data_IF_376235925938
#
_entry.id   IF_376235925938
#
_cell.length_a   1.000
_cell.length_b   1.000
_cell.length_c   1.000
_cell.angle_alpha   90.00
_cell.angle_beta   90.00
_cell.angle_gamma   90.00
#
_symmetry.space_group_name_H-M   'P 1'
#
loop_
_entity.id
_entity.type
_entity.pdbx_description
1 polymer ?
#
# COMPACT_ATOMS: atom_id res chain seq x y z
N UNK A 1 14.01 -7.35 -9.21
CA UNK A 1 13.07 -7.18 -8.13
C UNK A 1 12.38 -8.50 -8.21
N UNK A 2 11.24 -8.53 -7.43
CA UNK A 2 10.46 -9.60 -7.16
C UNK A 2 10.57 -11.15 -7.30
N UNK A 3 10.65 -11.00 -8.86
CA UNK A 3 10.44 -12.47 -9.13
C UNK A 3 11.94 -12.70 -9.56
N UNK A 4 12.64 -12.30 -9.81
CA UNK A 4 14.21 -12.80 -9.83
C UNK A 4 14.76 -12.93 -8.27
N UNK A 5 14.13 -12.75 -7.45
CA UNK A 5 14.20 -12.79 -6.23
C UNK A 5 13.86 -14.26 -5.78
N UNK A 6 12.40 -14.54 -5.95
CA UNK A 6 11.64 -15.90 -5.71
C UNK A 6 12.43 -16.61 -6.76
N UNK A 7 12.78 -16.56 -7.78
CA UNK A 7 13.71 -17.29 -8.85
C UNK A 7 14.79 -17.78 -8.13
N UNK A 8 15.22 -17.23 -7.44
CA UNK A 8 17.01 -16.96 -6.89
C UNK A 8 17.30 -17.99 -5.93
N UNK A 9 15.64 -17.63 -4.70
CA UNK A 9 15.30 -18.63 -3.33
C UNK A 9 15.16 -20.04 -3.97
N UNK A 10 13.77 -19.90 -5.06
CA UNK A 10 13.61 -21.53 -5.24
C UNK A 10 14.57 -22.24 -6.22
N UNK A 11 15.70 -22.07 -7.10
CA UNK A 11 16.67 -22.67 -7.44
C UNK A 11 18.14 -22.80 -6.70
N UNK A 12 17.97 -21.75 -5.34
CA UNK A 12 18.84 -22.30 -4.25
C UNK A 12 18.47 -23.54 -3.45
N UNK A 13 17.48 -23.10 -3.25
CA UNK A 13 16.42 -24.91 -2.47
C UNK A 13 16.39 -25.68 -2.81
N UNK A 14 16.03 -25.84 -4.36
CA UNK A 14 15.83 -26.91 -5.26
C UNK A 14 17.42 -27.58 -4.85
N UNK A 15 18.94 -26.79 -5.40
CA UNK A 15 19.83 -27.50 -5.68
C UNK A 15 20.36 -28.01 -4.19
N UNK A 16 19.51 -27.75 -3.22
CA UNK A 16 20.13 -28.48 -1.87
C UNK A 16 18.67 -29.32 -1.31
N UNK A 17 17.97 -29.11 -1.81
CA UNK A 17 17.03 -30.70 -1.85
C UNK A 17 16.71 -31.38 -2.83
N UNK A 18 16.60 -31.01 -4.27
CA UNK A 18 16.55 -31.83 -5.06
C UNK A 18 17.79 -31.93 -6.12
N UNK A 19 19.12 -32.60 -5.69
CA UNK A 19 20.00 -32.10 -6.70
C UNK A 19 20.42 -32.80 -8.16
N UNK A 20 19.56 -33.49 -8.62
CA UNK A 20 18.79 -34.29 -9.68
C UNK A 20 18.06 -33.44 -10.67
N UNK A 21 17.27 -32.58 -9.88
CA UNK A 21 16.34 -31.03 -10.53
C UNK A 21 17.32 -30.33 -11.24
N UNK A 22 17.94 -30.34 -12.31
CA UNK A 22 18.63 -29.35 -13.06
C UNK A 22 18.71 -28.83 -14.15
N UNK A 23 16.93 -29.02 -14.32
CA UNK A 23 16.39 -27.96 -15.74
C UNK A 23 14.83 -27.78 -15.02
N UNK A 24 14.30 -26.59 -15.30
CA UNK A 24 13.35 -25.79 -15.37
C UNK A 24 11.82 -26.93 -15.59
N UNK A 25 12.09 -27.51 -16.37
CA UNK A 25 11.16 -28.83 -16.85
C UNK A 25 10.83 -29.75 -15.64
N UNK A 26 11.99 -29.93 -15.04
CA UNK A 26 12.11 -31.08 -14.38
C UNK A 26 11.23 -30.56 -12.58
N UNK A 27 10.88 -29.26 -12.72
CA UNK A 27 10.64 -28.59 -11.70
C UNK A 27 8.66 -29.26 -11.56
N UNK A 28 8.39 -29.66 -10.58
CA UNK A 28 6.97 -30.66 -10.53
C UNK A 28 6.26 -29.91 -9.17
N UNK A 29 4.71 -30.10 -9.28
CA UNK A 29 4.10 -29.57 -8.01
C UNK A 29 4.53 -29.67 -6.80
N UNK A 30 5.12 -31.03 -6.34
CA UNK A 30 5.51 -31.45 -5.39
C UNK A 30 6.63 -30.93 -4.83
N UNK A 31 8.02 -30.05 -6.10
CA UNK A 31 8.71 -29.60 -5.84
C UNK A 31 8.51 -28.43 -5.14
N UNK A 32 7.32 -27.72 -5.82
CA UNK A 32 7.22 -26.21 -5.90
C UNK A 32 6.46 -26.15 -3.68
N UNK A 33 5.62 -27.41 -4.00
CA UNK A 33 4.66 -27.64 -2.66
C UNK A 33 5.95 -27.92 -1.68
N UNK A 34 6.67 -28.76 -1.58
CA UNK A 34 7.91 -28.61 -0.67
C UNK A 34 8.58 -27.27 -0.53
N UNK A 35 9.06 -26.40 -1.24
CA UNK A 35 9.17 -25.29 -1.00
C UNK A 35 8.28 -24.32 -0.68
N UNK A 36 7.30 -24.24 -0.56
CA UNK A 36 6.28 -23.69 0.28
C UNK A 36 5.95 -24.26 1.69
N UNK A 37 6.34 -25.41 1.89
CA UNK A 37 6.11 -25.98 3.33
C UNK A 37 7.09 -25.40 4.09
N UNK A 38 8.19 -25.73 3.58
CA UNK A 38 9.80 -25.33 4.10
C UNK A 38 9.60 -23.18 4.53
N UNK A 39 9.02 -23.01 3.86
CA UNK A 39 8.89 -21.14 3.96
C UNK A 39 7.48 -21.24 5.12
N UNK A 40 6.97 -22.20 5.10
CA UNK A 40 5.78 -22.13 6.25
C UNK A 40 6.97 -22.85 7.44
N UNK A 41 7.28 -23.38 7.62
CA UNK A 41 7.92 -24.25 8.55
C UNK A 41 8.90 -22.83 9.54
N UNK A 42 9.45 -22.07 8.61
CA UNK A 42 10.45 -21.03 8.95
C UNK A 42 9.03 -20.29 9.25
N UNK A 43 7.66 -20.16 9.07
CA UNK A 43 7.22 -19.19 9.96
C UNK A 43 6.84 -17.87 8.80
N UNK A 44 7.14 -18.23 7.40
CA UNK A 44 6.28 -17.37 6.69
C UNK A 44 4.80 -17.80 6.03
N UNK A 45 4.14 -16.04 6.44
CA UNK A 45 3.12 -16.26 6.42
C UNK A 45 2.25 -16.35 5.30
N UNK A 46 1.06 -16.74 5.33
CA UNK A 46 0.07 -17.20 4.70
C UNK A 46 -0.27 -16.65 2.92
N UNK A 47 -0.10 -15.20 3.36
CA UNK A 47 -0.51 -14.42 2.37
C UNK A 47 0.51 -14.03 1.16
N UNK A 48 1.79 -14.17 2.30
CA UNK A 48 3.51 -14.25 1.53
C UNK A 48 3.27 -15.31 0.56
N UNK A 49 2.91 -16.77 1.28
CA UNK A 49 2.99 -17.69 0.12
C UNK A 49 2.11 -18.14 -0.64
N UNK A 50 0.44 -17.17 -0.58
CA UNK A 50 0.25 -17.07 -1.75
C UNK A 50 0.69 -16.02 -2.40
N UNK A 51 1.21 -15.42 -2.20
CA UNK A 51 2.24 -14.55 -3.26
C UNK A 51 3.32 -15.11 -4.25
N UNK A 52 3.99 -16.06 -3.44
CA UNK A 52 4.75 -17.01 -3.83
C UNK A 52 4.30 -17.66 -5.30
N UNK A 53 3.03 -18.15 -4.94
CA UNK A 53 2.31 -19.32 -6.07
C UNK A 53 1.69 -18.48 -7.38
N UNK A 54 1.49 -16.98 -6.83
CA UNK A 54 0.97 -15.91 -7.70
C UNK A 54 2.68 -15.72 -8.80
N UNK A 55 3.73 -15.98 -7.78
CA UNK A 55 4.98 -15.84 -8.29
C UNK A 55 4.89 -16.96 -9.44
N UNK A 56 5.56 -17.93 -9.19
CA UNK A 56 5.75 -18.63 -9.85
C UNK A 56 4.59 -19.34 -11.38
N UNK A 57 3.31 -19.05 -11.06
CA UNK A 57 2.96 -18.73 -11.93
C UNK A 57 3.51 -17.91 -13.54
N UNK A 58 3.65 -16.84 -12.58
CA UNK A 58 4.34 -16.16 -13.78
C UNK A 58 6.02 -16.60 -14.14
N UNK A 59 6.44 -16.68 -13.45
CA UNK A 59 7.73 -17.51 -13.62
C UNK A 59 7.92 -18.41 -14.78
N UNK A 60 7.00 -19.60 -14.52
CA UNK A 60 6.77 -20.61 -15.52
C UNK A 60 5.96 -20.17 -16.98
N UNK A 61 5.25 -19.02 -17.18
CA UNK A 61 5.07 -18.55 -18.18
C UNK A 61 6.14 -17.69 -19.02
N UNK A 62 7.07 -17.40 -18.38
CA UNK A 62 8.69 -16.16 -18.07
C UNK A 62 9.46 -17.39 -19.32
N UNK A 63 9.39 -18.59 -18.40
CA UNK A 63 10.63 -19.66 -18.51
C UNK A 63 10.10 -20.43 -19.52
N UNK A 64 8.32 -20.96 -20.04
CA UNK A 64 8.32 -21.32 -21.40
C UNK A 64 8.30 -20.50 -22.77
N UNK A 65 7.93 -19.20 -22.23
CA UNK A 65 8.43 -18.17 -23.44
C UNK A 65 9.88 -18.35 -23.80
N UNK A 66 10.81 -18.67 -23.46
CA UNK A 66 11.83 -18.85 -23.59
C UNK A 66 12.65 -20.11 -24.22
N UNK A 67 12.36 -21.10 -23.61
CA UNK A 67 11.83 -22.53 -23.99
C UNK A 67 11.18 -23.27 -24.86
N UNK A 68 11.08 -22.34 -26.12
CA UNK A 68 10.19 -23.01 -27.35
C UNK A 68 9.75 -23.92 -27.65
N UNK A 69 10.41 -25.25 -27.48
CA UNK A 69 10.83 -26.80 -27.61
C UNK A 69 10.57 -27.31 -26.02
N UNK A 70 10.30 -27.22 -25.18
CA UNK A 70 10.20 -27.77 -24.28
C UNK A 70 8.62 -26.84 -23.64
N UNK A 71 7.74 -28.03 -23.34
CA UNK A 71 6.53 -27.73 -22.94
C UNK A 71 6.83 -27.61 -21.05
N UNK A 72 6.86 -26.70 -20.11
CA UNK A 72 6.64 -26.29 -18.94
C UNK A 72 4.95 -26.50 -18.52
N UNK A 73 5.22 -27.36 -17.48
CA UNK A 73 3.62 -26.94 -16.77
C UNK A 73 4.08 -27.33 -15.60
N UNK A 74 4.23 -26.53 -14.60
CA UNK A 74 4.81 -26.58 -13.14
C UNK A 74 3.16 -26.84 -12.53
N UNK A 75 2.29 -27.10 -13.27
CA UNK A 75 0.52 -27.31 -12.74
C UNK A 75 0.25 -26.53 -11.46
N UNK A 76 1.00 -25.12 -11.95
CA UNK A 76 0.70 -24.16 -10.03
C UNK A 76 -0.69 -23.80 -10.11
N UNK A 77 -1.27 -24.63 -10.85
CA UNK A 77 -3.10 -24.80 -9.96
C UNK A 77 -3.50 -25.40 -8.73
N UNK A 78 -2.80 -26.88 -8.95
CA UNK A 78 -2.60 -27.74 -7.73
C UNK A 78 -2.11 -27.10 -6.44
N UNK A 79 -1.29 -26.55 -6.78
CA UNK A 79 -0.78 -26.08 -4.87
C UNK A 79 -0.64 -25.00 -4.65
N UNK A 80 -0.99 -25.13 -3.17
CA UNK A 80 -2.01 -24.62 -2.29
C UNK A 80 -0.86 -24.08 -1.16
N UNK A 81 -1.23 -22.77 -0.27
CA UNK A 81 -0.94 -22.81 1.18
C UNK A 81 -1.07 -23.70 2.01
N UNK A 82 0.32 -24.17 2.75
CA UNK A 82 0.02 -24.97 3.95
C UNK A 82 -1.12 -24.41 5.04
N UNK A 83 -2.21 -25.50 5.40
CA UNK A 83 -2.91 -25.08 6.49
C UNK A 83 -2.31 -24.46 7.81
N UNK A 84 -1.27 -25.16 7.99
CA UNK A 84 -0.50 -24.64 9.33
C UNK A 84 0.37 -23.53 9.22
N UNK A 85 0.22 -22.82 8.12
CA UNK A 85 0.81 -21.34 8.33
C UNK A 85 0.31 -20.78 9.17
N UNK A 86 1.12 -19.80 9.84
CA UNK A 86 1.09 -19.07 11.03
C UNK A 86 -0.36 -18.08 10.69
N UNK A 87 -1.09 -17.15 11.22
CA UNK A 87 -2.47 -16.55 10.96
C UNK A 87 -1.74 -15.13 10.72
N UNK A 88 -1.90 -14.09 9.79
CA UNK A 88 -1.66 -12.74 9.55
C UNK A 88 -1.68 -11.94 10.76
N UNK A 89 -0.80 -11.97 11.76
CA UNK A 89 -0.64 -11.17 12.65
C UNK A 89 -1.12 -9.71 11.88
N UNK A 90 -2.53 -9.28 12.23
CA UNK A 90 -3.07 -8.13 11.58
C UNK A 90 -2.46 -7.06 12.32
N UNK A 91 -1.56 -6.22 11.61
CA UNK A 91 -0.81 -5.33 12.08
C UNK A 91 -1.56 -3.63 11.39
N UNK A 92 -2.48 -3.69 12.34
CA UNK A 92 -4.38 -2.97 12.43
C UNK A 92 -4.25 -1.79 12.83
N UNK A 93 -2.83 -1.01 13.35
CA UNK A 93 -2.71 0.22 14.35
C UNK A 93 -3.07 1.01 13.23
N UNK A 94 -4.14 2.05 13.44
CA UNK A 94 -4.02 3.66 12.53
C UNK A 94 -2.70 4.42 13.88
N UNK A 95 -2.21 4.76 12.96
CA UNK A 95 -1.36 5.79 13.62
C UNK A 95 -2.43 7.25 14.58
N UNK A 96 -1.82 7.22 15.21
CA UNK A 96 -2.99 8.20 15.80
C UNK A 96 -2.20 9.64 15.96
N UNK A 97 -2.94 10.50 16.15
CA UNK A 97 -2.87 11.94 16.42
C UNK A 97 -1.29 12.50 16.88
N UNK A 98 -1.09 11.50 18.00
CA UNK A 98 0.10 12.28 18.55
C UNK A 98 1.36 11.35 18.02
N UNK A 99 1.22 9.92 18.08
CA UNK A 99 1.85 9.54 17.09
C UNK A 99 2.37 9.81 15.87
N UNK A 100 1.57 10.67 15.14
CA UNK A 100 1.81 11.44 13.31
C UNK A 100 2.61 12.59 14.04
N UNK A 101 2.20 13.13 15.17
CA UNK A 101 2.89 14.63 15.30
C UNK A 101 4.50 14.45 15.72
N UNK A 102 4.57 13.33 16.57
CA UNK A 102 6.14 13.01 17.13
C UNK A 102 7.05 12.04 16.21
N UNK A 103 6.13 11.43 15.26
CA UNK A 103 7.33 10.87 14.12
C UNK A 103 7.16 12.08 12.97
N UNK A 104 6.49 12.94 12.55
CA UNK A 104 7.16 14.25 11.88
C UNK A 104 8.12 14.76 12.29
N UNK A 105 8.04 15.39 13.93
CA UNK A 105 9.16 16.00 14.14
C UNK A 105 10.05 15.71 14.72
N UNK A 106 9.93 14.60 14.26
CA UNK A 106 11.43 13.08 14.95
C UNK A 106 12.35 13.37 13.41
N UNK A 107 11.47 13.59 11.71
CA UNK A 107 11.79 13.46 10.79
C UNK A 107 12.50 15.21 9.96
N UNK A 108 13.53 14.86 9.77
CA UNK A 108 14.48 15.98 8.94
C UNK A 108 13.76 16.83 8.29
N UNK A 109 13.49 18.03 8.60
CA UNK A 109 13.00 18.95 7.74
C UNK A 109 13.87 19.33 6.43
N UNK A 110 15.34 18.68 6.89
CA UNK A 110 16.31 19.37 5.76
C UNK A 110 15.57 18.26 4.08
N UNK A 111 15.62 16.94 4.48
CA UNK A 111 15.14 16.32 3.71
C UNK A 111 13.24 16.65 3.31
N UNK A 112 12.74 16.86 2.43
CA UNK A 112 11.39 16.59 1.82
C UNK A 112 10.63 15.88 2.56
N UNK A 113 11.19 14.74 2.68
CA UNK A 113 10.43 13.44 3.17
C UNK A 113 9.50 12.96 4.15
N UNK A 114 9.61 14.47 5.12
CA UNK A 114 8.20 14.21 5.72
C UNK A 114 6.91 15.12 5.13
N UNK A 115 7.21 15.61 3.95
CA UNK A 115 6.31 15.90 3.28
C UNK A 115 5.32 14.52 2.84
N UNK A 116 5.78 13.94 2.27
CA UNK A 116 4.81 12.27 2.51
C UNK A 116 4.09 11.70 3.25
N UNK A 117 4.22 11.92 4.52
CA UNK A 117 3.31 11.68 6.15
C UNK A 117 2.32 12.58 6.20
N UNK A 118 2.39 13.93 6.00
CA UNK A 118 1.36 15.04 5.64
C UNK A 118 0.59 15.05 4.65
N UNK A 119 0.65 14.29 3.48
CA UNK A 119 0.15 13.79 2.06
C UNK A 119 -0.71 12.36 2.34
N UNK A 120 -0.41 11.41 3.47
CA UNK A 120 -0.99 10.46 3.50
C UNK A 120 -1.66 10.27 4.63
N UNK A 121 -1.71 12.00 5.26
CA UNK A 121 -2.55 12.12 6.75
C UNK A 121 -3.40 13.59 6.19
N UNK A 122 -3.40 14.06 5.33
CA UNK A 122 -4.49 15.08 4.75
C UNK A 122 -5.43 14.44 3.20
N UNK A 123 -5.00 13.38 2.89
CA UNK A 123 -5.40 13.24 1.41
C UNK A 123 -5.21 11.38 1.52
N UNK A 124 -5.02 10.75 2.56
CA UNK A 124 -4.99 9.51 1.72
C UNK A 124 -4.03 8.63 0.83
N UNK A 125 -2.78 9.34 0.74
CA UNK A 125 -2.09 8.80 -0.31
C UNK A 125 -1.01 7.96 -0.13
N UNK A 126 -1.09 6.89 -0.98
CA UNK A 126 -0.13 5.96 -1.00
C UNK A 126 1.33 6.53 -0.74
N UNK A 127 2.90 5.91 -0.64
CA UNK A 127 3.29 6.46 -0.67
C UNK A 127 4.51 6.77 -2.06
N UNK A 128 4.31 5.98 -2.84
CA UNK A 128 4.36 6.01 -4.30
C UNK A 128 3.50 7.34 -4.61
N UNK A 129 2.20 7.30 -4.47
CA UNK A 129 1.48 8.71 -4.92
C UNK A 129 2.11 9.84 -4.37
N UNK A 130 2.60 9.85 -3.28
CA UNK A 130 3.19 10.98 -2.68
C UNK A 130 4.31 11.35 -3.21
N UNK A 131 5.16 10.51 -3.88
CA UNK A 131 6.52 10.78 -4.17
C UNK A 131 5.97 11.79 -5.79
N UNK A 132 4.94 11.03 -6.52
CA UNK A 132 4.39 11.80 -7.75
C UNK A 132 3.51 12.29 -7.87
N UNK A 133 3.20 12.76 -6.67
CA UNK A 133 1.48 14.14 -7.11
C UNK A 133 2.73 15.34 -7.28
N UNK A 134 1.84 15.91 -8.60
CA UNK A 134 2.54 17.35 -8.74
C UNK A 134 1.58 18.38 -8.45
N UNK A 135 2.05 19.79 -8.12
CA UNK A 135 1.40 21.03 -7.59
C UNK A 135 0.31 21.19 -8.33
N UNK A 136 0.06 21.12 -9.24
CA UNK A 136 -1.16 21.32 -10.31
C UNK A 136 -2.41 20.70 -9.89
N UNK A 137 -1.90 19.40 -9.38
CA UNK A 137 -3.21 18.40 -8.70
C UNK A 137 -3.83 18.86 -7.46
N UNK A 138 -2.85 19.89 -7.15
CA UNK A 138 -3.82 20.09 -5.65
C UNK A 138 -4.28 21.32 -5.19
N UNK A 139 -5.69 20.84 -5.16
CA UNK A 139 -6.34 22.37 -5.24
C UNK A 139 -6.79 23.01 -3.18
N UNK A 140 -6.42 24.06 -3.25
CA UNK A 140 -6.84 24.28 -2.13
C UNK A 140 -8.31 24.75 -1.71
N UNK A 141 -9.05 25.08 -2.63
CA UNK A 141 -10.37 25.93 -2.09
C UNK A 141 -11.13 24.45 -2.85
N UNK A 142 -12.48 24.48 -2.94
CA UNK A 142 -13.24 23.59 -3.51
C UNK A 142 -13.29 22.31 -2.67
N UNK A 143 -14.29 21.31 -3.93
CA UNK A 143 -14.07 20.00 -3.17
C UNK A 143 -15.22 19.60 -2.37
N UNK A 144 -15.93 18.29 -1.68
CA UNK A 144 -17.34 18.00 -0.66
C UNK A 144 -17.23 18.99 0.04
N UNK A 145 -15.74 19.54 0.71
CA UNK A 145 -16.08 20.31 2.42
C UNK A 145 -15.48 21.64 1.97
N UNK A 146 -15.47 22.08 1.23
CA UNK A 146 -14.50 23.57 0.45
C UNK A 146 -13.20 23.78 1.18
N UNK A 147 -12.85 22.63 1.57
CA UNK A 147 -11.15 22.86 2.34
C UNK A 147 -9.68 22.73 1.04
N UNK A 148 -10.58 22.08 -0.31
CA UNK A 148 -9.71 21.65 -1.48
C UNK A 148 -9.75 20.02 -1.60
N UNK A 149 -8.89 19.86 -2.43
CA UNK A 149 -9.18 18.17 -3.30
C UNK A 149 -7.61 18.09 -4.03
N UNK A 150 -7.10 16.50 -3.68
CA UNK A 150 -6.33 16.57 -4.68
C UNK A 150 -7.00 15.38 -5.91
N UNK A 151 -6.44 15.40 -6.97
CA UNK A 151 -6.57 15.30 -8.23
C UNK A 151 -5.76 13.98 -8.67
N UNK A 152 -5.74 12.59 -8.83
CA UNK A 152 -4.97 11.70 -9.11
C UNK A 152 -4.84 11.44 -10.48
N UNK A 153 -4.83 11.77 -11.60
CA UNK A 153 -4.32 11.66 -13.31
C UNK A 153 -4.73 10.17 -13.57
N UNK A 154 -5.07 9.75 -14.51
CA UNK A 154 -5.18 8.37 -15.23
C UNK A 154 -3.80 7.75 -15.24
N UNK A 155 -3.17 6.71 -15.65
CA UNK A 155 -1.97 6.33 -15.69
C UNK A 155 -1.18 6.05 -14.26
N UNK A 156 -0.14 6.23 -14.97
CA UNK A 156 0.84 6.25 -13.79
C UNK A 156 1.63 7.36 -13.31
N UNK A 157 1.19 8.42 -13.95
CA UNK A 157 1.82 9.74 -13.65
C UNK A 157 2.21 10.04 -11.95
N UNK A 158 0.77 10.33 -11.59
CA UNK A 158 1.38 10.63 -10.27
C UNK A 158 1.05 9.42 -8.96
N UNK A 159 1.52 8.19 -10.55
CA UNK A 159 1.87 6.82 -8.85
C UNK A 159 0.73 6.16 -8.68
N UNK A 160 -0.65 6.38 -9.30
CA UNK A 160 -2.22 5.54 -8.61
C UNK A 160 -1.99 4.26 -9.06
N UNK A 161 -2.49 3.42 -8.16
CA UNK A 161 -1.99 1.89 -8.09
C UNK A 161 -2.82 1.56 -9.58
N UNK A 162 -2.78 0.76 -10.19
CA UNK A 162 -3.05 0.13 -11.53
C UNK A 162 -3.40 1.68 -12.60
N UNK A 163 -2.98 2.67 -12.83
CA UNK A 163 -3.20 3.98 -13.13
C UNK A 163 -4.46 4.60 -13.17
N UNK A 164 -5.19 4.20 -12.03
CA UNK A 164 -6.84 4.57 -11.79
C UNK A 164 -6.77 6.41 -11.18
N UNK A 165 -7.51 6.55 -12.31
CA UNK A 165 -8.07 8.21 -11.52
C UNK A 165 -8.68 8.06 -10.21
N UNK A 166 -8.65 9.34 -8.88
CA UNK A 166 -9.26 9.68 -8.32
C UNK A 166 -9.63 11.20 -8.08
N UNK A 167 -10.58 11.51 -7.44
CA UNK A 167 -10.70 13.17 -6.58
C UNK A 167 -10.25 12.67 -5.14
N UNK A 168 -9.23 13.44 -4.21
CA UNK A 168 -9.66 12.71 -2.94
C UNK A 168 -9.70 14.05 -1.80
N UNK A 169 -10.64 13.90 -1.37
CA UNK A 169 -11.21 15.27 -0.65
C UNK A 169 -10.15 15.91 0.70
N UNK A 170 -10.01 16.71 0.73
CA UNK A 170 -9.76 17.37 2.14
C UNK A 170 -10.56 17.69 3.30
N UNK A 171 -10.70 17.53 4.56
CA UNK A 171 -11.77 17.28 4.99
C UNK A 171 -11.91 18.03 6.41
N UNK A 172 -10.90 19.01 6.19
CA UNK A 172 -11.01 20.03 7.08
C UNK A 172 -9.94 21.36 6.66
N UNK A 173 -10.17 22.42 7.96
CA UNK A 173 -9.02 23.78 7.50
C UNK A 173 -7.72 23.30 7.81
N UNK A 174 -7.68 22.89 9.04
CA UNK A 174 -6.25 22.19 9.51
C UNK A 174 -5.71 21.56 8.52
N UNK A 175 -5.86 20.19 7.97
CA UNK A 175 -5.78 19.42 6.75
C UNK A 175 -4.84 20.14 5.88
N UNK A 176 -6.23 21.34 4.96
CA UNK A 176 -5.62 22.08 4.17
C UNK A 176 -4.45 23.17 4.36
N UNK A 177 -4.65 23.95 6.03
CA UNK A 177 -3.45 24.73 5.97
C UNK A 177 -2.29 23.65 5.70
N UNK A 178 -2.15 22.40 6.50
CA UNK A 178 -0.95 21.27 6.53
C UNK A 178 -0.63 21.67 4.89
N UNK A 179 -1.13 21.48 4.08
CA UNK A 179 -1.38 20.80 2.68
C UNK A 179 -0.74 22.35 2.13
N UNK A 180 -1.25 23.74 1.97
CA UNK A 180 -0.95 24.87 1.50
C UNK A 180 0.58 25.22 2.42
N UNK A 181 1.01 24.99 3.25
CA UNK A 181 2.79 25.08 3.43
C UNK A 181 3.37 24.35 2.74
N UNK A 182 2.93 22.49 3.12
CA UNK A 182 3.82 21.94 2.64
C UNK A 182 3.89 22.24 1.04
N UNK A 183 3.03 22.77 0.19
CA UNK A 183 3.55 23.46 -1.31
C UNK A 183 4.04 24.88 -1.31
N UNK A 184 4.39 25.24 -0.20
CA UNK A 184 4.71 26.63 -0.45
C UNK A 184 5.78 26.51 -1.48
N UNK A 185 6.02 27.55 -2.23
CA UNK A 185 7.18 27.56 -3.02
C UNK A 185 7.53 26.53 -4.07
N UNK A 186 6.54 25.33 -4.48
CA UNK A 186 6.39 24.53 -5.08
C UNK A 186 5.44 25.37 -6.48
N UNK A 187 6.26 25.24 -7.71
CA UNK A 187 5.61 25.67 -8.78
C UNK A 187 4.88 24.46 -9.57
N UNK A 188 3.77 24.94 -10.24
CA UNK A 188 3.33 24.24 -11.38
C UNK A 188 4.23 23.43 -12.12
N UNK A 189 3.89 21.98 -12.82
CA UNK A 189 4.90 21.14 -13.03
C UNK A 189 6.15 20.13 -12.69
N UNK A 190 5.97 20.99 -11.36
CA UNK A 190 6.75 20.23 -10.38
C UNK A 190 5.89 19.36 -9.21
N UNK A 191 7.08 18.17 -8.87
CA UNK A 191 6.25 17.52 -7.55
C UNK A 191 6.13 18.15 -6.13
N UNK A 192 4.88 17.76 -5.85
CA UNK A 192 5.60 18.63 -4.19
C UNK A 192 6.48 17.97 -3.57
N UNK A 193 6.87 17.17 -3.86
CA UNK A 193 8.00 16.52 -2.44
C UNK A 193 8.73 16.15 -4.23
N UNK A 194 10.28 16.88 -3.69
CA UNK A 194 11.51 16.75 -5.01
C UNK A 194 12.70 17.11 -4.02
N UNK A 195 13.24 16.22 -4.44
CA UNK A 195 15.24 16.75 -4.25
C UNK A 195 15.61 18.32 -4.85
N UNK A 196 16.38 18.08 -4.05
CA UNK A 196 17.16 19.41 -4.54
C UNK A 196 17.78 19.74 -6.06
N UNK A 197 17.91 18.46 -6.55
CA UNK A 197 18.15 18.18 -8.47
C UNK A 197 17.15 18.34 -8.14
N UNK A 198 15.68 18.54 -8.52
CA UNK A 198 14.36 18.37 -8.56
C UNK A 198 13.55 17.53 -9.19
N UNK A 199 14.44 16.29 -9.24
CA UNK A 199 13.92 14.98 -8.99
C UNK A 199 12.96 14.27 -8.56
N UNK A 200 12.26 13.44 -8.30
CA UNK A 200 11.31 12.78 -7.66
C UNK A 200 11.80 11.69 -6.44
N UNK A 201 11.06 12.05 -5.01
CA UNK A 201 12.03 11.11 -4.05
C UNK A 201 11.38 9.25 -4.94
N UNK A 202 12.36 8.50 -4.22
CA UNK A 202 12.40 7.28 -4.18
C UNK A 202 11.37 6.85 -2.96
N UNK A 203 10.47 5.91 -3.33
CA UNK A 203 9.54 5.52 -2.53
C UNK A 203 10.81 4.58 -1.39
N UNK A 204 11.98 3.78 -1.45
CA UNK A 204 12.07 3.10 -1.23
C UNK A 204 13.01 4.33 0.19
N UNK A 205 13.50 5.51 -0.30
CA UNK A 205 14.44 6.73 0.93
C UNK A 205 13.08 7.10 1.46
N UNK A 206 11.83 7.60 0.76
CA UNK A 206 10.84 7.92 2.35
C UNK A 206 10.58 6.87 3.04
N UNK A 207 10.58 5.40 2.73
CA UNK A 207 10.34 4.72 3.72
C UNK A 207 11.15 4.42 4.70
N UNK A 208 12.50 4.60 4.30
CA UNK A 208 13.71 4.60 5.37
C UNK A 208 13.83 5.80 5.82
N UNK A 209 13.38 6.79 5.46
CA UNK A 209 13.20 8.30 6.80
C UNK A 209 12.23 8.46 7.97
N UNK A 210 10.92 7.51 7.41
CA UNK A 210 10.17 7.06 8.03
C UNK A 210 10.53 5.62 9.29
N UNK A 211 11.13 5.14 8.62
CA UNK A 211 11.41 3.92 9.76
C UNK A 211 12.36 4.71 10.38
N UNK A 212 13.70 5.50 10.26
CA UNK A 212 14.85 5.84 11.14
C UNK A 212 13.98 6.73 12.36
N UNK A 213 12.44 7.75 12.10
CA UNK A 213 12.40 8.09 12.49
C UNK A 213 11.59 7.78 13.86
N UNK A 214 10.95 6.80 13.02
CA UNK A 214 9.82 5.56 14.30
C UNK A 214 11.09 5.40 15.47
N UNK A 215 12.53 4.05 14.70
CA UNK A 215 13.14 3.55 15.37
C UNK A 215 13.95 4.63 16.42
N UNK A 216 14.16 6.07 16.30
CA UNK A 216 14.09 6.98 17.32
C UNK A 216 13.81 7.44 18.44
N UNK A 217 12.28 6.95 17.98
CA UNK A 217 11.41 7.06 19.04
C UNK A 217 11.13 5.84 19.77
N UNK A 218 11.46 4.69 19.17
CA UNK A 218 11.25 3.53 20.31
C UNK A 218 9.88 2.72 19.46
N UNK A 219 9.28 3.22 18.35
CA UNK A 219 8.15 2.73 18.10
C UNK A 219 8.00 2.12 16.59
N UNK A 220 6.87 1.69 16.43
CA UNK A 220 6.40 1.33 15.00
C UNK A 220 7.08 -0.30 14.71
N UNK A 221 6.85 -1.26 15.88
CA UNK A 221 7.33 -2.77 15.19
C UNK A 221 5.54 -2.92 15.59
N UNK A 222 4.50 -2.48 15.88
CA UNK A 222 3.33 -2.62 15.58
C UNK A 222 2.42 -1.85 14.69
N UNK A 223 3.72 -1.65 13.72
CA UNK A 223 2.74 -1.26 11.99
C UNK A 223 3.83 -2.29 11.27
N UNK A 224 3.22 -1.98 9.79
CA UNK A 224 3.80 -2.93 8.52
C UNK A 224 5.02 -2.35 8.31
N UNK A 225 6.10 -3.06 7.43
CA UNK A 225 7.33 -2.44 7.18
C UNK A 225 6.98 -1.15 6.37
N UNK A 226 5.62 -0.80 6.20
CA UNK A 226 5.44 0.56 5.04
C UNK A 226 4.28 0.96 5.81
N UNK A 227 5.48 1.77 7.27
CA UNK A 227 4.64 2.55 8.27
C UNK A 227 3.99 3.77 7.64
N UNK A 228 4.33 4.99 6.38
CA UNK A 228 3.39 5.02 6.15
C UNK A 228 1.75 4.77 5.63
N UNK A 229 1.69 3.49 5.95
CA UNK A 229 0.29 3.16 5.90
C UNK A 229 -0.83 3.20 6.44
N UNK A 230 -0.31 3.33 7.47
CA UNK A 230 -0.71 3.21 9.26
C UNK A 230 -1.25 5.15 9.16
N UNK A 231 -0.76 5.84 8.53
CA UNK A 231 -0.87 6.97 8.48
C UNK A 231 -2.13 7.15 7.66
N UNK A 232 -1.85 6.60 6.38
CA UNK A 232 -3.25 6.68 5.42
C UNK A 232 -4.33 5.99 5.97
N UNK A 233 -3.84 4.74 6.37
CA UNK A 233 -5.40 4.45 7.62
C UNK A 233 -6.18 5.40 8.27
N UNK A 234 -5.52 5.92 8.79
CA UNK A 234 -5.60 7.68 9.62
C UNK A 234 -6.72 8.19 9.21
N UNK A 235 -6.60 8.73 7.46
CA UNK A 235 -7.05 9.17 6.82
C UNK A 235 -8.57 8.50 6.34
N UNK A 236 -8.58 7.29 6.26
CA UNK A 236 -9.59 6.42 5.70
C UNK A 236 -10.66 6.09 6.85
N UNK A 237 -10.24 6.21 8.53
CA UNK A 237 -11.16 6.37 9.59
C UNK A 237 -11.57 7.45 9.55
N UNK A 238 -10.68 9.03 9.58
CA UNK A 238 -11.28 10.27 9.28
C UNK A 238 -12.82 10.56 8.71
N UNK A 239 -12.24 10.36 7.39
CA UNK A 239 -13.41 10.10 5.70
C UNK A 239 -14.27 9.48 6.06
N UNK A 240 -14.34 8.37 7.10
CA UNK A 240 -15.40 7.42 7.78
C UNK A 240 -16.40 7.94 8.31
N UNK A 241 -15.79 8.78 9.23
CA UNK A 241 -16.38 9.34 10.56
C UNK A 241 -17.12 10.58 10.34
N UNK A 242 -16.34 10.88 9.09
CA UNK A 242 -17.14 12.79 8.91
C UNK A 242 -18.12 12.02 8.60
N UNK A 243 -18.46 11.19 7.10
CA UNK A 243 -19.59 11.01 6.42
C UNK A 243 -20.61 10.29 7.42
N UNK A 244 -20.26 9.16 8.01
CA UNK A 244 -20.81 8.93 9.02
C UNK A 244 -21.79 9.72 9.82
N UNK A 245 -20.90 10.78 10.38
CA UNK A 245 -22.00 11.83 11.17
C UNK A 245 -22.69 12.40 10.30
N UNK A 246 -22.32 13.05 9.40
CA UNK A 246 -23.14 13.94 8.33
C UNK A 246 -24.51 13.31 7.90
N UNK A 247 -24.28 12.24 7.64
CA UNK A 247 -25.52 11.03 7.20
C UNK A 247 -26.53 11.11 8.41
N UNK A 248 -25.89 11.12 9.67
CA UNK A 248 -26.58 10.90 10.86
C UNK A 248 -27.47 11.96 11.25
N UNK A 249 -26.61 13.33 11.07
CA UNK A 249 -27.21 14.35 11.03
C UNK A 249 -28.58 14.49 9.95
N UNK A 250 -28.35 14.21 9.10
CA UNK A 250 -29.05 14.35 8.23
C UNK A 250 -30.48 13.43 8.06
N UNK A 251 -30.70 12.58 9.16
CA UNK A 251 -31.88 11.64 8.90
C UNK A 251 -32.02 10.38 8.93
N UNK A 252 -30.69 9.79 8.24
CA UNK A 252 -30.29 8.24 7.53
C UNK A 252 -30.21 7.67 8.74
N UNK A 253 -30.71 6.61 8.13
CA UNK A 253 -30.26 4.98 9.23
C UNK A 253 -28.82 4.72 9.75
N UNK A 254 -28.78 4.14 10.93
CA UNK A 254 -27.12 3.80 11.19
C UNK A 254 -26.92 2.60 10.25
N UNK A 255 -27.61 1.79 9.40
CA UNK A 255 -26.88 1.12 8.41
C UNK A 255 -26.95 2.14 7.04
N UNK A 256 -27.30 2.64 6.71
CA UNK A 256 -27.19 3.96 5.21
C UNK A 256 -26.24 4.62 5.41
N UNK A 257 -26.13 5.27 6.50
CA UNK A 257 -25.14 5.98 7.21
C UNK A 257 -24.14 5.27 7.32
N UNK A 258 -23.87 4.19 7.73
CA UNK A 258 -22.50 3.58 7.50
C UNK A 258 -22.41 2.86 6.00
N UNK A 259 -22.94 2.30 5.27
CA UNK A 259 -23.19 1.90 4.02
C UNK A 259 -22.20 3.42 3.42
N UNK A 260 -23.20 4.71 3.27
CA UNK A 260 -22.53 5.94 2.78
C UNK A 260 -20.88 6.51 3.34
N UNK A 261 -20.68 6.17 4.81
CA UNK A 261 -19.00 6.34 4.95
C UNK A 261 -18.35 5.36 4.22
N UNK A 262 -18.26 3.83 4.02
CA UNK A 262 -17.92 2.64 3.64
C UNK A 262 -17.55 3.34 2.49
N UNK A 263 -18.48 2.74 1.18
CA UNK A 263 -18.10 4.03 0.00
C UNK A 263 -17.20 4.85 -0.38
N UNK A 264 -17.63 5.92 -0.01
CA UNK A 264 -16.95 6.65 0.43
C UNK A 264 -15.47 7.00 0.63
N UNK A 265 -15.09 6.35 2.33
CA UNK A 265 -13.82 6.12 2.27
C UNK A 265 -12.88 5.14 1.21
N UNK A 266 -14.04 4.01 0.75
CA UNK A 266 -13.33 3.32 -0.49
C UNK A 266 -12.81 4.06 -1.37
N UNK A 267 -14.13 4.94 -2.53
CA UNK A 267 -13.56 5.84 -2.68
C UNK A 267 -12.30 6.59 -3.01
N UNK A 268 -12.30 7.41 -1.89
CA UNK A 268 -11.19 8.18 -1.70
C UNK A 268 -9.88 7.41 -1.35
N UNK A 269 -10.07 5.76 -1.03
CA UNK A 269 -8.91 5.35 -1.16
C UNK A 269 -8.21 4.89 -2.66
N UNK A 270 -9.32 4.97 -3.42
CA UNK A 270 -9.40 4.65 -4.74
C UNK A 270 -9.37 2.84 -4.72
N UNK A 271 -10.23 2.27 -3.39
CA UNK A 271 -10.31 0.52 -4.36
C UNK A 271 -11.16 0.59 -5.23
N UNK A 272 -11.48 -0.70 -5.53
CA UNK A 272 -12.31 -1.20 -7.03
C UNK A 272 -13.79 -0.44 -6.93
N UNK A 273 -14.57 -1.01 -7.34
CA UNK A 273 -15.95 -1.10 -7.78
C UNK A 273 -16.87 -1.92 -6.69
N UNK A 274 -16.10 -3.17 -6.93
CA UNK A 274 -16.36 -4.77 -6.38
C UNK A 274 -16.82 -4.66 -4.88
N UNK A 275 -17.91 -4.86 -4.46
CA UNK A 275 -18.67 -4.60 -3.20
C UNK A 275 -18.23 -5.53 -1.72
N UNK A 276 -17.48 -6.54 -2.67
CA UNK A 276 -16.93 -7.92 -1.65
C UNK A 276 -14.83 -7.23 -1.42
N UNK A 277 -14.66 -7.11 -2.39
CA UNK A 277 -13.27 -6.67 -2.44
C UNK A 277 -13.18 -4.69 -1.60
N UNK A 278 -14.27 -4.44 -1.50
CA UNK A 278 -14.76 -3.11 -0.46
C UNK A 278 -14.69 -3.52 0.72
N UNK A 279 -15.23 -4.47 1.17
CA UNK A 279 -15.67 -4.96 2.62
C UNK A 279 -14.64 -5.27 3.51
N UNK A 280 -13.64 -6.08 2.34
CA UNK A 280 -12.86 -6.86 3.04
C UNK A 280 -11.68 -5.66 2.98
N UNK A 281 -11.47 -4.85 2.63
CA UNK A 281 -10.23 -4.08 2.33
C UNK A 281 -11.17 -3.10 3.27
N UNK A 282 -12.09 -2.76 3.63
CA UNK A 282 -12.61 -1.22 4.65
C UNK A 282 -11.94 -2.30 6.04
N UNK A 283 -12.03 -3.47 6.07
CA UNK A 283 -11.75 -4.28 7.42
C UNK A 283 -10.55 -3.99 7.81
N UNK A 284 -9.83 -3.96 7.15
CA UNK A 284 -8.49 -3.52 6.80
C UNK A 284 -7.77 -1.89 7.25
N UNK A 285 -8.72 -1.23 6.88
CA UNK A 285 -8.46 0.08 6.85
C UNK A 285 -9.48 0.68 7.86
N UNK A 286 -10.20 0.26 8.41
CA UNK A 286 -11.33 1.23 9.25
C UNK A 286 -11.51 0.04 10.52
N UNK A 287 -10.82 -1.05 10.33
CA UNK A 287 -11.53 -2.02 11.44
C UNK A 287 -12.74 -2.75 11.89
N UNK A 288 -12.72 -3.59 12.54
CA UNK A 288 -14.08 -4.40 12.35
C UNK A 288 -14.85 -3.17 13.69
N UNK A 289 -16.02 -2.89 13.60
CA UNK A 289 -16.35 -1.63 14.81
C UNK A 289 -17.93 -2.21 14.63
N UNK A 290 -17.44 -2.73 15.77
CA UNK A 290 -19.14 -3.59 16.02
C UNK A 290 -19.88 -2.50 16.73
#
# INVERSE_FOLDING_TARGET
GYLRGLAGELGTWIRENYPDCKMAYQISPSILQGFLNSKADRGVAASSLKKDISGFRKLEKCVGHQFRNARIDWKTDTIHVPDYCPEEKQRDRVMDDRTYRDVLDAMSKKTETYKSLVLSRVAGLRVRETCLVHRECVHLDGGRYGYGYITLRPGAIDGAKHGRPRVVDILNASDRDALREICKGVRPGQTVMRKSDGEPYRVDSVQRAITRACVKLGIGQEWSQNKNHAVRKSYAQRAYDTVRRETAEQGYSEQDSRRMAEDYASDQLGHGTDRADRERLLDVYIGIRW
#
